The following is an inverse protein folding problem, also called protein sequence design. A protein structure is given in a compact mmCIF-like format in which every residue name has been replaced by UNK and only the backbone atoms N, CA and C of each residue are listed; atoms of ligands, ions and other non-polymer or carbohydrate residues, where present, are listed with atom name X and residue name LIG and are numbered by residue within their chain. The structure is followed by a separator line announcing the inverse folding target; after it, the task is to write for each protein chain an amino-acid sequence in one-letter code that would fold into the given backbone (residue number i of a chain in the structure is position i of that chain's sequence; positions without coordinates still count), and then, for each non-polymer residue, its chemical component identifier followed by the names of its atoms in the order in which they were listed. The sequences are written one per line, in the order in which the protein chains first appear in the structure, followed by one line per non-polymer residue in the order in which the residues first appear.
data_IF_663298603638
#
_entry.id   IF_663298603638
#
_cell.length_a   1.000
_cell.length_b   1.000
_cell.length_c   1.000
_cell.angle_alpha   90.00
_cell.angle_beta   90.00
_cell.angle_gamma   90.00
#
_symmetry.space_group_name_H-M   'P 1'
#
loop_
_entity.id
_entity.type
_entity.pdbx_description
1 polymer ?
#
# COMPACT_ATOMS: atom_id res chain seq x y z
N UNK A 1 3.92 -17.76 1.69
CA UNK A 1 2.59 -17.23 2.51
C UNK A 1 1.53 -16.33 1.51
N UNK A 2 0.34 -16.78 1.75
CA UNK A 2 -0.68 -15.71 1.43
C UNK A 2 -1.60 -15.23 2.66
N UNK A 3 -1.31 -13.68 2.07
CA UNK A 3 -2.38 -12.55 2.93
C UNK A 3 -3.38 -12.17 2.43
N UNK A 4 -4.63 -12.45 2.12
CA UNK A 4 -5.83 -12.03 1.95
C UNK A 4 -6.47 -10.82 2.59
N UNK A 5 -6.94 -9.34 2.44
CA UNK A 5 -7.28 -8.29 2.83
C UNK A 5 -8.43 -8.15 2.89
N UNK A 6 -9.24 -8.11 4.18
CA UNK A 6 -10.43 -7.91 4.62
C UNK A 6 -10.64 -7.00 5.43
N UNK A 7 -11.61 -6.00 4.96
CA UNK A 7 -11.79 -6.30 3.63
C UNK A 7 -11.16 -5.41 2.63
N UNK A 8 -11.41 -5.47 0.97
CA UNK A 8 -10.03 -4.86 0.35
C UNK A 8 -10.30 -3.72 0.53
N UNK A 9 -9.44 -2.82 1.77
CA UNK A 9 -9.16 -1.24 1.62
C UNK A 9 -8.34 -0.99 2.30
N UNK A 10 -6.99 -0.47 1.55
CA UNK A 10 -5.81 -0.29 2.16
C UNK A 10 -5.58 0.63 3.35
N UNK A 11 -6.78 1.22 3.58
CA UNK A 11 -7.27 2.43 4.48
C UNK A 11 -7.40 1.38 5.80
N UNK A 12 -8.32 0.41 5.74
CA UNK A 12 -9.14 0.07 6.86
C UNK A 12 -8.75 -1.59 6.43
N UNK A 13 -7.94 -2.27 7.11
CA UNK A 13 -7.70 -3.76 6.47
C UNK A 13 -7.21 -4.66 7.33
N UNK A 14 -7.76 -5.70 7.28
CA UNK A 14 -6.87 -7.19 8.23
C UNK A 14 -6.38 -8.11 6.94
N UNK A 15 -4.90 -8.27 7.04
CA UNK A 15 -4.02 -8.96 6.42
C UNK A 15 -4.35 -10.20 7.22
N UNK A 16 -5.01 -11.13 6.36
CA UNK A 16 -5.66 -12.59 7.53
C UNK A 16 -4.49 -13.74 6.38
N UNK A 17 -3.99 -14.50 6.91
CA UNK A 17 -3.86 -15.81 6.48
C UNK A 17 -4.67 -16.97 6.02
N UNK A 18 -4.51 -17.62 5.08
CA UNK A 18 -5.67 -19.07 4.41
C UNK A 18 -6.40 -19.53 5.53
N UNK A 19 -5.88 -19.76 6.71
CA UNK A 19 -6.36 -20.67 7.51
C UNK A 19 -7.49 -19.37 8.82
N UNK A 20 -7.51 -17.81 8.54
CA UNK A 20 -8.58 -17.00 8.71
C UNK A 20 -7.88 -16.29 10.45
N UNK A 21 -6.40 -16.46 10.50
CA UNK A 21 -5.84 -16.05 11.46
C UNK A 21 -5.45 -14.61 11.19
N UNK A 22 -5.68 -13.36 11.87
CA UNK A 22 -5.15 -11.79 11.57
C UNK A 22 -3.35 -12.27 11.57
N UNK A 23 -2.85 -11.70 10.63
CA UNK A 23 -1.95 -11.64 10.52
C UNK A 23 -0.98 -9.75 10.82
N UNK A 24 -1.69 -9.01 10.01
CA UNK A 24 -1.74 -7.18 10.04
C UNK A 24 -2.89 -6.91 10.54
N UNK A 25 -2.92 -5.86 10.63
CA UNK A 25 -3.80 -4.72 10.64
C UNK A 25 -3.52 -3.81 10.47
N UNK A 26 -4.42 -2.89 9.06
CA UNK A 26 -3.99 -1.86 8.83
C UNK A 26 -5.61 -0.80 9.05
N UNK A 27 -4.69 0.76 9.67
CA UNK A 27 -5.78 1.83 10.57
C UNK A 27 -5.51 2.79 9.61
N UNK A 28 -6.24 3.62 9.16
CA UNK A 28 -5.48 5.05 8.90
C UNK A 28 -7.02 5.81 9.31
N UNK A 29 -6.17 6.86 10.15
CA UNK A 29 -6.78 7.75 11.10
C UNK A 29 -7.54 8.61 9.82
N UNK A 30 -8.58 9.81 10.38
CA UNK A 30 -9.62 10.38 9.38
C UNK A 30 -8.00 11.61 9.43
N UNK A 31 -8.29 12.35 8.73
CA UNK A 31 -7.38 14.04 8.61
C UNK A 31 -8.23 14.61 9.19
N UNK A 32 -7.54 15.21 10.38
CA UNK A 32 -8.86 15.93 11.94
C UNK A 32 -9.02 17.46 11.11
N UNK A 33 -10.23 18.04 11.77
CA UNK A 33 -10.39 19.09 11.31
C UNK A 33 -9.38 20.34 11.83
N UNK A 34 -8.32 19.96 12.32
CA UNK A 34 -7.50 20.88 12.92
C UNK A 34 -6.24 21.01 12.15
N UNK A 35 -6.17 20.34 10.96
CA UNK A 35 -5.10 20.34 9.99
C UNK A 35 -4.30 18.98 10.62
N UNK A 36 -4.23 18.15 11.11
CA UNK A 36 -3.98 16.48 11.34
C UNK A 36 -3.42 15.97 10.02
N UNK A 37 -2.34 15.50 10.09
CA UNK A 37 -2.27 14.81 8.52
C UNK A 37 -3.26 12.84 9.20
N UNK A 38 -3.54 12.47 8.12
CA UNK A 38 -4.06 11.23 8.10
C UNK A 38 -3.06 10.26 8.38
N UNK A 39 -2.94 9.92 9.10
CA UNK A 39 -1.99 8.55 9.93
C UNK A 39 -2.10 7.03 9.23
N UNK A 40 -1.83 6.23 9.01
CA UNK A 40 -1.81 4.78 8.66
C UNK A 40 -0.80 3.76 9.58
N UNK A 41 -1.30 3.48 10.30
CA UNK A 41 -0.83 2.24 11.22
C UNK A 41 -0.65 0.88 10.70
N UNK A 42 0.29 0.33 11.17
CA UNK A 42 0.43 -1.20 10.54
C UNK A 42 1.08 -1.76 11.92
N UNK A 43 0.04 -2.66 11.77
CA UNK A 43 0.41 -3.16 13.51
C UNK A 43 0.11 -4.66 13.23
N UNK A 44 0.68 -6.07 14.03
CA UNK A 44 0.82 -7.49 13.82
C UNK A 44 0.42 -7.82 15.57
N UNK A 45 0.26 -9.10 15.62
CA UNK A 45 -0.22 -9.76 16.61
C UNK A 45 1.24 -9.65 17.17
N UNK A 46 1.13 -9.29 18.43
CA UNK A 46 2.24 -9.69 19.58
C UNK A 46 2.10 -10.03 20.92
N UNK A 47 2.62 -10.03 21.81
CA UNK A 47 2.40 -10.32 23.30
C UNK A 47 2.36 -8.90 24.37
N UNK A 48 3.28 -8.31 23.48
CA UNK A 48 3.09 -6.83 24.26
C UNK A 48 2.96 -5.63 22.69
N UNK A 49 1.97 -4.15 23.63
CA UNK A 49 2.11 -3.60 22.49
C UNK A 49 3.13 -2.76 21.78
N UNK A 50 4.85 -3.23 22.59
CA UNK A 50 5.82 -2.46 22.35
C UNK A 50 6.07 -3.17 21.06
N UNK A 51 6.16 -4.21 21.06
CA UNK A 51 6.38 -5.12 19.97
C UNK A 51 5.43 -5.10 18.48
N UNK A 52 3.78 -4.86 18.35
CA UNK A 52 2.84 -4.95 18.10
C UNK A 52 3.39 -3.89 16.09
N UNK A 53 3.74 -2.77 16.83
CA UNK A 53 3.34 -1.98 15.93
C UNK A 53 4.85 -2.10 14.62
N UNK A 54 4.49 -2.35 13.51
CA UNK A 54 5.41 -2.15 12.41
C UNK A 54 5.97 -0.84 12.11
N UNK A 55 4.76 -0.47 11.44
CA UNK A 55 5.21 1.37 11.26
C UNK A 55 3.84 2.11 11.11
N UNK A 56 4.43 3.76 11.14
CA UNK A 56 3.48 4.35 10.81
C UNK A 56 3.61 5.26 9.74
N UNK A 57 2.42 5.64 8.78
CA UNK A 57 3.00 6.53 7.76
C UNK A 57 1.93 7.63 7.67
N UNK A 58 2.89 8.98 8.15
CA UNK A 58 1.76 10.54 8.19
C UNK A 58 1.60 10.72 6.93
N UNK A 59 0.15 10.89 6.14
CA UNK A 59 0.19 11.35 4.74
C UNK A 59 -0.01 13.27 4.89
N UNK A 60 0.91 13.84 4.81
CA UNK A 60 1.28 14.69 5.08
C UNK A 60 0.51 15.77 3.81
N UNK A 61 -0.01 16.91 3.77
CA UNK A 61 -0.68 17.83 2.68
C UNK A 61 -0.05 18.67 1.81
N UNK A 62 -0.13 19.47 1.26
CA UNK A 62 0.18 20.51 0.28
C UNK A 62 1.56 20.49 0.05
N UNK A 63 1.92 19.74 -1.06
CA UNK A 63 3.17 19.19 -1.39
C UNK A 63 4.34 18.67 -0.99
N UNK A 64 4.52 18.55 0.92
CA UNK A 64 5.06 17.73 1.41
C UNK A 64 5.01 16.09 1.18
N UNK A 65 6.41 15.43 1.16
CA UNK A 65 5.88 14.85 0.97
C UNK A 65 4.91 13.50 2.33
N UNK A 66 4.71 12.41 2.13
CA UNK A 66 4.51 11.38 3.63
C UNK A 66 5.99 10.69 3.88
N UNK A 67 5.75 10.38 5.29
CA UNK A 67 6.68 10.61 5.80
C UNK A 67 6.90 9.13 6.69
N UNK A 68 6.99 7.97 6.95
CA UNK A 68 7.19 6.69 7.69
C UNK A 68 8.12 6.96 8.69
N UNK A 69 7.51 6.30 9.59
CA UNK A 69 8.24 6.15 10.97
C UNK A 69 8.16 4.60 10.69
N UNK A 70 9.45 3.51 11.17
CA UNK A 70 9.55 2.36 11.25
C UNK A 70 10.62 2.12 11.95
N UNK A 71 10.99 0.50 12.20
CA UNK A 71 12.16 -0.33 12.83
C UNK A 71 12.78 -1.65 12.31
N UNK A 72 11.89 -1.73 10.78
CA UNK A 72 11.55 -2.78 10.12
C UNK A 72 13.27 -3.57 9.53
N UNK A 73 13.88 -2.38 9.44
CA UNK A 73 14.64 -2.30 8.21
C UNK A 73 15.91 -3.25 9.26
N UNK A 74 16.66 -2.52 10.17
CA UNK A 74 17.72 -2.91 11.19
C UNK A 74 17.50 -2.69 12.56
N UNK A 75 16.12 -2.94 13.09
CA UNK A 75 15.57 -2.77 14.36
C UNK A 75 15.70 -1.58 15.39
N UNK A 76 16.06 -0.36 14.35
CA UNK A 76 16.17 1.02 14.77
C UNK A 76 15.42 1.60 14.59
N UNK A 77 15.38 2.44 15.14
CA UNK A 77 13.74 3.60 15.13
C UNK A 77 14.01 4.54 13.93
N UNK A 78 13.46 4.75 12.67
CA UNK A 78 13.86 5.07 11.32
C UNK A 78 12.66 6.34 11.16
N UNK A 79 12.99 7.22 10.78
CA UNK A 79 11.90 8.30 10.57
C UNK A 79 12.71 8.86 8.89
N UNK A 80 11.76 8.70 7.82
CA UNK A 80 11.79 8.72 6.28
C UNK A 80 11.14 9.10 5.41
N UNK A 81 11.40 9.80 4.16
CA UNK A 81 10.16 9.92 3.51
C UNK A 81 9.91 8.96 2.20
N UNK A 82 8.37 8.89 2.34
CA UNK A 82 8.40 7.95 1.59
C UNK A 82 8.96 7.45 -0.36
N UNK A 83 9.47 8.86 -0.84
CA UNK A 83 10.33 9.10 -1.84
C UNK A 83 11.75 8.41 -1.98
N UNK A 84 12.06 8.48 -0.45
CA UNK A 84 13.11 7.95 0.21
C UNK A 84 13.24 6.62 0.29
N UNK A 85 12.14 6.16 1.18
CA UNK A 85 11.85 4.81 1.23
C UNK A 85 11.81 3.79 -0.35
N UNK A 86 10.79 4.66 -1.24
CA UNK A 86 10.09 4.20 -2.18
C UNK A 86 10.68 4.95 -3.48
N UNK A 87 11.85 5.02 -3.97
CA UNK A 87 12.47 5.65 -4.77
C UNK A 87 12.25 5.28 -6.88
N UNK A 88 12.59 6.50 -7.14
CA UNK A 88 12.51 5.94 -8.42
C UNK A 88 13.49 5.83 -9.30
N UNK A 89 13.89 5.18 -10.00
CA UNK A 89 14.90 5.37 -11.16
C UNK A 89 14.30 5.52 -12.63
N UNK A 90 15.29 6.46 -13.34
CA UNK A 90 14.71 6.87 -14.59
C UNK A 90 13.62 7.61 -14.44
N UNK A 91 12.71 7.36 -15.77
CA UNK A 91 11.60 8.19 -16.33
C UNK A 91 10.93 8.26 -15.34
N UNK A 92 10.13 9.71 -15.63
CA UNK A 92 9.04 10.19 -14.50
C UNK A 92 7.85 9.61 -14.71
N UNK A 93 7.25 8.64 -15.69
CA UNK A 93 6.27 8.38 -16.12
C UNK A 93 6.53 6.53 -15.82
N UNK A 94 7.78 6.09 -15.22
CA UNK A 94 7.57 5.06 -14.66
C UNK A 94 6.86 4.43 -13.50
N UNK A 95 5.94 3.75 -13.16
CA UNK A 95 5.14 3.29 -12.41
C UNK A 95 6.01 2.36 -11.02
N UNK A 96 7.50 2.01 -11.75
CA UNK A 96 8.09 1.24 -10.24
C UNK A 96 8.37 1.81 -9.52
N UNK A 97 8.83 1.33 -8.57
CA UNK A 97 9.20 2.05 -6.99
C UNK A 97 10.23 0.70 -6.29
N UNK A 98 11.28 1.34 -5.99
CA UNK A 98 12.16 0.39 -5.41
C UNK A 98 12.89 0.79 -4.07
N UNK A 99 12.78 -0.13 -3.50
CA UNK A 99 13.49 0.37 -2.18
C UNK A 99 14.97 -1.38 -1.92
N UNK A 100 15.43 -0.85 -0.57
CA UNK A 100 16.50 -1.19 0.30
C UNK A 100 15.78 -2.17 0.88
N UNK A 101 16.21 -3.26 1.12
CA UNK A 101 15.78 -5.11 2.18
C UNK A 101 16.65 -4.84 3.08
N UNK A 102 16.26 -5.56 4.26
CA UNK A 102 17.06 -5.99 5.54
C UNK A 102 18.18 -6.82 5.40
N UNK A 103 18.25 -7.33 3.94
CA UNK A 103 19.21 -8.51 3.60
C UNK A 103 19.79 -7.63 2.41
N UNK A 104 20.43 -6.36 2.56
CA UNK A 104 20.91 -5.20 1.66
C UNK A 104 20.50 -5.66 -0.04
N UNK A 105 19.88 -6.07 -0.12
CA UNK A 105 19.24 -6.48 -1.53
C UNK A 105 18.06 -5.13 -1.97
N UNK A 106 18.28 -4.73 -3.33
CA UNK A 106 17.72 -3.87 -3.60
C UNK A 106 16.52 -4.80 -4.34
N UNK A 107 14.76 -4.15 -3.89
CA UNK A 107 13.42 -4.57 -4.87
C UNK A 107 12.87 -4.00 -5.41
N UNK A 108 12.19 -4.18 -6.23
CA UNK A 108 11.19 -3.59 -7.53
C UNK A 108 9.98 -3.62 -7.18
N UNK A 109 8.86 -2.73 -6.76
CA UNK A 109 7.46 -2.96 -7.04
C UNK A 109 7.46 -2.50 -7.95
N UNK A 110 6.59 -3.15 -9.29
CA UNK A 110 6.28 -2.60 -10.46
C UNK A 110 4.38 -3.38 -11.03
N UNK A 111 3.41 -1.87 -11.14
CA UNK A 111 2.48 -2.59 -11.46
C UNK A 111 2.18 -3.24 -12.87
N UNK A 112 1.46 -3.96 -12.70
CA UNK A 112 1.43 -5.16 -13.82
C UNK A 112 -0.43 -5.36 -14.11
N UNK A 113 -0.83 -4.53 -15.51
CA UNK A 113 -2.22 -4.76 -15.79
C UNK A 113 -2.63 -5.96 -15.72
N UNK A 114 -3.42 -6.26 -14.87
CA UNK A 114 -4.45 -7.17 -15.03
C UNK A 114 -4.12 -8.40 -13.79
N UNK A 115 -2.93 -8.01 -12.99
CA UNK A 115 -2.00 -8.25 -12.07
C UNK A 115 -1.78 -8.05 -10.72
N UNK A 116 -2.00 -7.00 -10.74
CA UNK A 116 -1.83 -6.03 -9.58
C UNK A 116 0.04 -5.46 -9.57
N UNK A 117 0.29 -5.31 -7.99
CA UNK A 117 1.44 -5.11 -7.76
C UNK A 117 2.05 -6.12 -7.84
N UNK A 118 3.41 -6.34 -8.84
CA UNK A 118 4.26 -7.35 -8.37
C UNK A 118 5.87 -6.57 -8.06
N UNK A 119 6.48 -7.82 -6.77
CA UNK A 119 7.50 -7.32 -6.00
C UNK A 119 8.55 -8.46 -6.85
N UNK A 120 9.72 -7.97 -7.25
CA UNK A 120 10.72 -8.94 -7.62
C UNK A 120 12.03 -8.34 -7.37
N UNK A 121 13.32 -9.26 -7.29
CA UNK A 121 14.52 -8.89 -6.82
C UNK A 121 15.40 -8.58 -7.43
N UNK A 122 15.77 -7.27 -7.58
CA UNK A 122 16.15 -6.40 -8.71
C UNK A 122 17.27 -7.10 -9.34
N UNK A 123 18.45 -7.71 -9.19
CA UNK A 123 19.46 -8.51 -9.58
C UNK A 123 19.02 -9.50 -10.27
N UNK A 124 18.03 -10.36 -9.85
CA UNK A 124 17.74 -11.66 -10.82
C UNK A 124 16.44 -11.50 -11.24
N UNK A 125 15.78 -10.41 -11.15
CA UNK A 125 13.99 -10.44 -11.48
C UNK A 125 13.25 -11.25 -11.20
N UNK A 126 13.35 -12.58 -9.97
CA UNK A 126 12.76 -13.19 -8.91
C UNK A 126 11.71 -12.15 -8.68
N UNK A 127 11.10 -12.88 -8.92
CA UNK A 127 9.50 -12.92 -8.05
C UNK A 127 9.37 -13.27 -6.28
N UNK A 128 9.48 -11.87 -5.70
CA UNK A 128 9.26 -12.33 -4.24
C UNK A 128 7.79 -11.86 -3.80
N UNK A 129 6.64 -11.18 -4.01
CA UNK A 129 5.29 -10.99 -4.03
C UNK A 129 4.64 -10.61 -5.01
N UNK A 130 3.40 -10.86 -4.78
CA UNK A 130 2.41 -10.25 -6.14
C UNK A 130 0.63 -10.21 -5.18
N UNK A 131 0.48 -9.09 -5.27
CA UNK A 131 -0.85 -8.75 -4.85
C UNK A 131 -1.84 -8.50 -6.05
N UNK A 132 -2.36 -9.93 -6.44
CA UNK A 132 -3.64 -10.25 -7.54
C UNK A 132 -5.10 -10.10 -6.54
N UNK A 133 -6.08 -10.80 -7.80
CA UNK A 133 -7.21 -11.16 -7.16
C UNK A 133 -7.67 -12.45 -7.33
N UNK A 134 -8.07 -13.15 -7.14
CA UNK A 134 -8.07 -14.73 -6.68
C UNK A 134 -9.13 -15.75 -6.50
N UNK A 135 -9.99 -16.63 -7.01
CA UNK A 135 -10.89 -17.49 -6.42
C UNK A 135 -10.20 -18.09 -5.57
N UNK A 136 -10.33 -18.49 -4.33
CA UNK A 136 -10.00 -18.99 -3.49
C UNK A 136 -10.36 -20.35 -3.03
N UNK A 137 -9.23 -21.89 -3.48
CA UNK A 137 -9.57 -22.69 -3.43
C UNK A 137 -9.74 -23.69 -2.45
N UNK A 138 -9.11 -22.84 -1.34
CA UNK A 138 -8.93 -23.79 -0.16
C UNK A 138 -9.19 -22.71 1.18
N UNK A 139 -9.04 -23.33 2.27
CA UNK A 139 -9.11 -22.28 3.52
C UNK A 139 -10.21 -22.04 3.83
N UNK A 140 -10.29 -20.54 4.85
CA UNK A 140 -11.82 -20.00 5.23
C UNK A 140 -11.66 -19.26 4.15
N UNK A 141 -11.64 -19.08 3.11
CA UNK A 141 -12.17 -18.16 2.06
C UNK A 141 -13.06 -19.13 1.35
N UNK A 142 -12.39 -20.30 1.29
CA UNK A 142 -13.12 -21.09 0.17
C UNK A 142 -14.34 -21.13 -0.99
N UNK A 143 -14.46 -20.65 -2.27
CA UNK A 143 -15.17 -20.52 -3.00
C UNK A 143 -15.58 -18.94 -3.22
N UNK A 144 -14.61 -17.62 -2.14
CA UNK A 144 -14.83 -16.37 -2.73
C UNK A 144 -13.74 -15.55 -3.34
N UNK A 145 -14.04 -14.70 -4.27
CA UNK A 145 -13.08 -13.87 -4.94
C UNK A 145 -12.83 -12.93 -3.87
N UNK A 146 -11.28 -13.20 -3.79
CA UNK A 146 -10.37 -12.40 -2.63
C UNK A 146 -9.17 -11.79 -2.97
N UNK A 147 -9.11 -10.23 -2.61
CA UNK A 147 -7.68 -9.69 -2.84
C UNK A 147 -6.76 -10.67 -1.85
N UNK A 148 -5.84 -10.62 -2.14
CA UNK A 148 -4.38 -11.20 -1.70
C UNK A 148 -2.69 -10.70 -2.69
N UNK A 149 -2.56 -10.58 -1.27
CA UNK A 149 -1.10 -10.55 -1.29
C UNK A 149 -0.06 -12.09 -1.33
N UNK A 150 0.32 -12.62 -1.99
CA UNK A 150 1.19 -13.61 -2.04
C UNK A 150 2.79 -13.53 -1.96
N UNK A 151 3.26 -13.70 -0.96
CA UNK A 151 4.75 -13.54 -0.37
C UNK A 151 5.40 -14.99 -1.06
N UNK A 152 6.17 -15.46 -1.59
CA UNK A 152 6.72 -16.76 -2.00
C UNK A 152 7.29 -17.17 -0.72
N UNK A 153 7.14 -18.30 -0.38
CA UNK A 153 8.63 -19.10 0.25
C UNK A 153 9.65 -18.94 0.44
N UNK A 154 10.22 -18.67 1.53
CA UNK A 154 11.71 -18.51 1.73
C UNK A 154 12.42 -17.50 1.12
N UNK A 155 11.54 -16.78 1.01
CA UNK A 155 12.47 -15.61 0.52
C UNK A 155 13.30 -14.36 1.78
N UNK A 156 14.10 -13.88 1.81
CA UNK A 156 15.15 -13.93 3.00
C UNK A 156 14.28 -12.16 3.42
N UNK A 157 13.87 -11.65 2.27
CA UNK A 157 13.03 -10.29 2.33
C UNK A 157 12.13 -10.47 4.02
N UNK A 158 12.11 -9.93 4.97
CA UNK A 158 11.21 -9.17 5.81
C UNK A 158 9.85 -8.76 5.40
N UNK A 159 9.11 -10.05 5.38
CA UNK A 159 7.46 -9.94 5.69
C UNK A 159 6.73 -8.34 6.22
N UNK A 160 7.31 -7.92 7.15
CA UNK A 160 6.64 -6.57 7.63
C UNK A 160 6.99 -5.51 6.47
N UNK A 161 8.29 -5.79 5.61
CA UNK A 161 8.68 -4.61 4.67
C UNK A 161 7.76 -4.78 3.71
N UNK A 162 7.83 -6.27 3.10
CA UNK A 162 6.52 -6.35 2.11
C UNK A 162 5.29 -5.34 2.33
N UNK A 163 5.24 -5.68 3.43
CA UNK A 163 3.54 -5.20 3.57
C UNK A 163 3.59 -3.31 3.85
N UNK A 164 4.43 -3.03 4.58
CA UNK A 164 4.91 -1.61 3.92
C UNK A 164 4.51 -0.95 3.51
N UNK A 165 5.66 -1.88 2.42
CA UNK A 165 5.84 -1.05 0.98
C UNK A 165 4.80 -1.37 0.23
N UNK A 166 3.99 -2.06 0.26
CA UNK A 166 2.90 -2.55 -0.26
C UNK A 166 1.68 -2.00 0.27
N UNK A 167 1.54 -1.30 1.18
CA UNK A 167 0.19 -0.47 1.61
C UNK A 167 0.70 0.70 1.19
N UNK A 168 1.90 1.41 1.41
CA UNK A 168 2.40 2.50 0.74
C UNK A 168 1.68 2.81 -0.52
N UNK A 169 2.23 1.77 -1.30
CA UNK A 169 1.81 1.47 -2.83
C UNK A 169 0.40 1.73 -3.16
N UNK A 170 -0.30 0.99 -2.38
CA UNK A 170 -1.78 0.80 -2.50
C UNK A 170 -2.71 1.73 -2.37
N UNK A 171 -2.56 2.31 -1.18
CA UNK A 171 -2.70 3.52 -0.34
C UNK A 171 -3.28 4.99 -1.95
N UNK A 172 -1.43 5.16 -2.19
CA UNK A 172 -1.06 5.95 -3.26
C UNK A 172 -1.54 5.74 -4.55
N UNK A 173 -2.40 4.61 -4.93
CA UNK A 173 -2.62 4.26 -6.27
C UNK A 173 -4.26 4.74 -5.99
N UNK A 174 -4.84 4.25 -5.32
CA UNK A 174 -6.59 4.29 -4.46
C UNK A 174 -6.25 6.21 -4.40
N UNK A 175 -5.36 6.87 -3.96
CA UNK A 175 -5.57 8.31 -3.69
C UNK A 175 -5.62 8.96 -5.12
N UNK A 176 -4.43 8.36 -6.17
CA UNK A 176 -4.97 8.85 -7.16
C UNK A 176 -6.05 8.64 -7.90
N UNK A 177 -6.57 7.05 -7.92
CA UNK A 177 -7.56 7.49 -8.48
C UNK A 177 -8.99 8.04 -8.52
N UNK A 178 -9.28 8.25 -6.96
CA UNK A 178 -9.97 9.04 -6.75
C UNK A 178 -10.07 10.37 -6.73
N UNK A 179 -8.82 11.08 -6.93
CA UNK A 179 -8.74 12.32 -7.96
C UNK A 179 -8.69 12.71 -8.93
N UNK A 180 -8.84 11.58 -10.00
CA UNK A 180 -8.92 11.36 -11.61
C UNK A 180 -10.53 11.11 -11.23
N UNK A 181 -10.83 10.48 -10.42
CA UNK A 181 -13.04 10.45 -10.94
C UNK A 181 -13.57 11.95 -10.27
N UNK A 182 -12.83 12.38 -8.97
CA UNK A 182 -13.15 13.72 -9.28
C UNK A 182 -12.94 14.90 -9.94
N UNK A 183 -11.93 15.06 -10.70
CA UNK A 183 -11.16 15.98 -11.91
C UNK A 183 -12.54 15.40 -13.17
N UNK A 184 -13.21 14.61 -13.38
CA UNK A 184 -13.90 14.06 -14.24
C UNK A 184 -15.65 14.61 -14.51
N UNK A 185 -15.83 14.20 -13.14
CA UNK A 185 -17.14 14.95 -12.91
C UNK A 185 -17.15 16.55 -12.35
N UNK A 186 -16.35 17.42 -12.51
CA UNK A 186 -16.01 18.46 -12.63
C UNK A 186 -16.64 19.34 -13.43
N UNK A 187 -17.31 18.65 -14.91
CA UNK A 187 -17.25 19.35 -15.72
C UNK A 187 -18.94 18.90 -16.34
N UNK A 188 -19.65 19.32 -15.68
CA UNK A 188 -21.52 20.05 -16.28
C UNK A 188 -21.53 21.48 -16.84
N UNK A 189 -20.96 21.67 -17.86
CA UNK A 189 -21.33 23.07 -18.20
C UNK A 189 -22.78 23.44 -17.98
N UNK A 190 -23.53 24.17 -17.03
CA UNK A 190 -24.44 25.09 -16.71
C UNK A 190 -25.01 25.70 -18.30
N UNK A 191 -25.74 25.22 -19.29
CA UNK A 191 -25.67 25.76 -20.11
C UNK A 191 -27.17 26.42 -20.11
N UNK A 192 -26.82 27.66 -19.16
CA UNK A 192 -28.27 28.45 -19.02
C UNK A 192 -27.92 29.37 -19.69
N UNK A 193 -28.84 29.55 -20.65
CA UNK A 193 -29.44 30.12 -21.94
C UNK A 193 -29.86 31.32 -21.03
N UNK A 194 -30.30 32.59 -21.50
CA UNK A 194 -30.78 33.81 -21.22
C UNK A 194 -31.31 34.39 -22.88
N UNK A 195 -32.29 33.86 -23.51
CA UNK A 195 -32.63 34.88 -24.52
C UNK A 195 -33.10 36.27 -23.42
N UNK A 196 -32.26 37.25 -24.06
CA UNK A 196 -33.28 38.38 -23.83
C UNK A 196 -33.75 38.97 -25.56
N UNK A 197 -34.56 38.54 -25.22
CA UNK A 197 -35.78 39.52 -26.40
C UNK A 197 -35.53 41.25 -26.46
N UNK A 198 -35.54 42.02 -27.55
CA UNK A 198 -35.92 43.26 -27.77
C UNK A 198 -35.92 44.04 -28.90
#
# INVERSE_FOLDING_TARGET
MNLYLIPNDPEQTTLVSANGVAQYRVLTSKAGALRSPAVTRITRPADSAANAGVAEVEWRRWGAHPVVRTHVFDGEAQTLEVRELLYKLGSTFSTARYFLGNDNEEYRWKYAKGSGYVLSLRSTGEEVARHTAELVKEGYFKGERQWVLKIRPGCDLDIDIIVLTFVILEKRRRDKLAKQSSEEHGEEPCEGGIEMSS
#
